data_IF_329608379146
#
_entry.id   IF_329608379146
#
_cell.length_a   1.000
_cell.length_b   1.000
_cell.length_c   1.000
_cell.angle_alpha   90.00
_cell.angle_beta   90.00
_cell.angle_gamma   90.00
#
_symmetry.space_group_name_H-M   'P 1'
#
loop_
_entity.id
_entity.type
_entity.pdbx_description
1 polymer ?
#
# COMPACT_ATOMS: atom_id res chain seq x y z
N UNK A 1 14.42 -6.19 -11.72
CA UNK A 1 15.00 -7.65 -11.16
C UNK A 1 15.21 -8.32 -12.46
N UNK A 2 15.94 -9.07 -12.19
CA UNK A 2 16.38 -10.51 -12.57
C UNK A 2 15.64 -11.79 -12.33
N UNK A 3 15.14 -12.61 -12.93
CA UNK A 3 14.38 -14.14 -12.43
C UNK A 3 15.04 -14.32 -11.08
N UNK A 4 16.29 -14.56 -11.04
CA UNK A 4 16.67 -14.74 -9.62
C UNK A 4 16.59 -14.20 -8.15
N UNK A 5 16.82 -12.90 -8.85
CA UNK A 5 16.59 -11.60 -8.03
C UNK A 5 15.38 -12.03 -6.98
N UNK A 6 14.17 -12.01 -7.94
CA UNK A 6 13.13 -12.26 -7.44
C UNK A 6 12.67 -13.65 -6.77
N UNK A 7 13.30 -14.60 -7.10
CA UNK A 7 13.50 -15.56 -6.05
C UNK A 7 14.14 -15.95 -5.10
N UNK A 8 15.21 -14.57 -4.69
CA UNK A 8 15.29 -14.43 -3.70
C UNK A 8 14.51 -13.80 -2.85
N UNK A 9 13.87 -12.56 -3.37
CA UNK A 9 13.29 -12.19 -2.42
C UNK A 9 11.42 -12.44 -2.24
N UNK A 10 11.17 -14.08 -3.08
CA UNK A 10 10.11 -14.69 -2.73
C UNK A 10 10.60 -15.63 -1.90
N UNK A 11 11.56 -16.01 -1.55
CA UNK A 11 12.37 -16.98 -0.63
C UNK A 11 12.57 -16.37 0.46
N UNK A 12 12.73 -15.00 0.49
CA UNK A 12 13.06 -14.30 2.22
C UNK A 12 11.58 -14.06 2.28
N UNK A 13 10.73 -13.60 1.63
CA UNK A 13 9.55 -13.42 2.14
C UNK A 13 8.93 -14.81 2.79
N UNK A 14 9.01 -15.88 2.36
CA UNK A 14 8.33 -17.42 2.89
C UNK A 14 9.04 -17.13 3.54
N UNK A 15 10.54 -17.01 4.19
CA UNK A 15 11.12 -17.39 5.70
C UNK A 15 11.11 -16.30 6.63
N UNK A 16 10.28 -14.96 6.33
CA UNK A 16 9.97 -14.29 7.21
C UNK A 16 8.65 -14.54 7.78
N UNK A 17 7.30 -15.26 7.00
CA UNK A 17 6.45 -16.13 7.34
C UNK A 17 6.51 -16.93 8.23
N UNK A 18 7.59 -17.89 8.06
CA UNK A 18 7.62 -18.89 8.61
C UNK A 18 8.45 -18.78 10.43
N UNK A 19 9.01 -17.91 10.48
CA UNK A 19 9.96 -17.65 11.12
C UNK A 19 10.10 -16.64 11.85
N UNK A 20 9.53 -15.22 11.31
CA UNK A 20 9.95 -14.11 11.81
C UNK A 20 10.98 -13.29 11.23
N UNK A 21 10.95 -11.92 10.86
CA UNK A 21 11.82 -11.54 10.42
C UNK A 21 13.36 -11.35 11.10
N UNK A 22 13.17 -11.15 12.73
CA UNK A 22 14.31 -10.96 13.23
C UNK A 22 15.02 -12.57 13.29
N UNK A 23 14.55 -13.46 12.94
CA UNK A 23 15.50 -14.67 13.12
C UNK A 23 16.06 -15.19 11.72
N UNK A 24 15.84 -14.62 10.81
CA UNK A 24 15.74 -15.38 9.07
C UNK A 24 17.10 -14.87 9.04
N UNK A 25 17.84 -15.93 8.72
CA UNK A 25 19.85 -15.56 8.33
C UNK A 25 19.58 -15.46 6.54
N UNK A 26 21.07 -15.02 6.09
CA UNK A 26 21.17 -14.85 4.72
C UNK A 26 21.29 -16.21 3.86
N UNK A 27 21.96 -16.91 5.16
CA UNK A 27 21.99 -18.58 4.69
C UNK A 27 20.74 -19.12 4.73
N UNK A 28 19.78 -18.81 5.55
CA UNK A 28 18.52 -19.69 5.21
C UNK A 28 17.69 -19.42 3.49
N UNK A 29 17.87 -17.74 3.52
CA UNK A 29 17.19 -17.45 2.30
C UNK A 29 18.15 -17.84 1.46
N UNK A 30 19.36 -18.01 1.04
CA UNK A 30 19.90 -18.60 -0.01
C UNK A 30 19.82 -20.18 -0.32
N UNK A 31 19.68 -20.54 1.08
CA UNK A 31 19.04 -22.78 1.45
C UNK A 31 17.78 -22.15 0.41
N UNK A 32 16.69 -21.82 0.91
CA UNK A 32 15.29 -21.27 0.32
C UNK A 32 15.05 -20.93 -1.16
N UNK A 33 16.20 -20.17 -1.63
CA UNK A 33 16.41 -19.48 -2.77
C UNK A 33 16.90 -20.43 -3.66
N UNK A 34 17.50 -21.48 -3.69
CA UNK A 34 17.96 -22.57 -4.10
C UNK A 34 19.84 -21.82 -4.65
N UNK A 35 20.23 -20.71 -3.97
CA UNK A 35 21.52 -20.05 -4.34
C UNK A 35 22.81 -19.97 -3.59
N UNK A 36 23.68 -19.73 -4.23
CA UNK A 36 25.04 -19.69 -3.00
C UNK A 36 25.06 -18.59 -2.17
N UNK A 37 25.42 -18.26 -1.28
CA UNK A 37 25.55 -17.28 -0.47
C UNK A 37 26.27 -16.36 -1.28
N UNK A 38 27.39 -16.77 -1.89
CA UNK A 38 28.31 -15.94 -2.87
C UNK A 38 27.40 -15.17 -4.30
N UNK A 39 26.24 -16.17 -4.37
CA UNK A 39 25.53 -15.33 -5.59
C UNK A 39 24.19 -14.51 -5.14
N UNK A 40 24.41 -14.97 -3.30
CA UNK A 40 23.41 -13.57 -2.99
C UNK A 40 23.94 -12.32 -3.00
N UNK A 41 25.11 -12.82 -2.27
CA UNK A 41 26.05 -11.39 -1.84
C UNK A 41 26.51 -10.32 -3.21
N UNK A 42 26.44 -10.94 -4.49
CA UNK A 42 26.57 -10.58 -5.77
C UNK A 42 25.26 -10.18 -6.28
N UNK A 43 24.75 -10.44 -5.91
CA UNK A 43 23.00 -9.59 -6.47
C UNK A 43 22.95 -8.79 -5.02
N UNK A 44 23.03 -8.52 -3.99
CA UNK A 44 22.70 -7.80 -2.91
C UNK A 44 23.75 -7.25 -2.24
N UNK A 45 24.98 -6.57 -2.47
CA UNK A 45 25.66 -6.43 -1.88
C UNK A 45 25.88 -5.45 -0.86
N UNK A 46 25.31 -5.82 0.46
CA UNK A 46 25.03 -5.33 2.14
C UNK A 46 23.93 -6.84 2.74
N UNK A 47 23.52 -7.51 1.94
CA UNK A 47 23.34 -8.54 2.76
C UNK A 47 21.99 -8.46 3.17
N UNK A 48 21.48 -8.87 4.29
CA UNK A 48 19.71 -8.95 4.93
C UNK A 48 19.85 -7.88 4.34
N UNK A 49 19.80 -6.66 5.23
CA UNK A 49 19.42 -5.03 4.88
C UNK A 49 18.82 -4.70 3.24
N UNK A 50 19.94 -4.95 2.33
CA UNK A 50 19.80 -4.71 1.26
C UNK A 50 18.49 -5.76 0.35
N UNK A 51 18.60 -7.15 0.98
CA UNK A 51 17.16 -8.05 0.82
C UNK A 51 15.62 -7.15 1.10
N UNK A 52 15.70 -6.73 2.66
CA UNK A 52 14.74 -6.63 3.22
C UNK A 52 14.24 -5.14 2.51
N UNK A 53 15.28 -4.40 1.99
CA UNK A 53 14.56 -2.81 1.58
C UNK A 53 14.31 -3.24 -0.01
N UNK A 54 14.81 -4.09 -0.86
CA UNK A 54 14.49 -4.98 -2.16
C UNK A 54 13.52 -5.42 -1.92
N UNK A 55 13.04 -6.17 -0.95
CA UNK A 55 11.54 -6.98 -0.90
C UNK A 55 10.61 -5.71 -0.38
N UNK A 56 10.83 -4.74 -0.09
CA UNK A 56 9.56 -4.29 0.80
C UNK A 56 9.38 -3.18 -0.75
N UNK A 57 10.23 -2.86 -1.67
CA UNK A 57 10.48 -2.49 -2.71
C UNK A 57 9.43 -3.07 -3.61
N UNK A 58 9.75 -4.13 -3.99
CA UNK A 58 8.91 -5.25 -4.73
C UNK A 58 7.16 -5.41 -4.03
N UNK A 59 7.39 -5.55 -2.94
CA UNK A 59 5.79 -5.55 -2.10
C UNK A 59 4.82 -4.64 -2.46
N UNK A 60 5.68 -3.27 -2.50
CA UNK A 60 4.86 -2.06 -2.47
C UNK A 60 4.13 -2.32 -3.98
N UNK A 61 5.42 -2.67 -4.99
CA UNK A 61 5.00 -2.33 -7.05
C UNK A 61 4.17 -3.72 -6.82
N UNK A 62 3.95 -4.33 -6.16
CA UNK A 62 2.91 -5.95 -5.98
C UNK A 62 1.50 -5.04 -5.49
N UNK A 63 1.49 -4.26 -4.52
CA UNK A 63 0.18 -3.90 -3.64
C UNK A 63 -0.28 -2.90 -4.83
N UNK A 64 0.30 -1.74 -5.78
CA UNK A 64 -0.28 -0.92 -6.63
C UNK A 64 -0.44 -1.76 -8.26
N UNK A 65 -0.13 -2.68 -8.10
CA UNK A 65 -0.43 -3.23 -9.41
C UNK A 65 -1.45 -4.07 -9.08
N UNK A 66 -1.66 -4.70 -8.28
CA UNK A 66 -3.09 -5.63 -7.69
C UNK A 66 -4.16 -4.54 -7.85
N UNK A 67 -3.88 -3.73 -6.95
CA UNK A 67 -4.95 -2.42 -6.80
C UNK A 67 -5.29 -1.89 -7.74
N UNK A 68 -4.57 -1.38 -8.90
CA UNK A 68 -4.55 -0.75 -10.71
C UNK A 68 -5.59 -2.11 -11.38
N UNK A 69 -5.48 -3.45 -11.19
CA UNK A 69 -6.14 -4.44 -11.95
C UNK A 69 -7.93 -4.28 -10.68
N UNK A 70 -7.44 -4.37 -9.79
CA UNK A 70 -9.01 -4.38 -8.91
C UNK A 70 -9.80 -3.10 -9.73
N UNK A 71 -9.15 -2.27 -9.96
CA UNK A 71 -9.78 -1.05 -10.58
C UNK A 71 -10.05 -0.96 -11.90
N UNK A 72 -9.54 -1.40 -12.76
CA UNK A 72 -9.16 -1.31 -14.20
C UNK A 72 -11.01 -1.92 -14.89
N UNK A 73 -11.36 -0.90 -15.62
CA UNK A 73 -12.78 -0.78 -16.40
C UNK A 73 -13.81 -0.44 -15.33
N UNK A 74 -13.52 0.27 -14.68
CA UNK A 74 -14.50 1.29 -13.82
C UNK A 74 -14.60 2.63 -14.32
N UNK A 75 -15.69 2.43 -15.02
CA UNK A 75 -16.67 3.79 -15.27
C UNK A 75 -16.77 4.83 -14.95
N UNK A 76 -16.77 4.44 -13.56
CA UNK A 76 -17.73 5.45 -12.70
C UNK A 76 -16.52 6.05 -11.56
N UNK A 77 -16.26 7.70 -11.16
CA UNK A 77 -15.33 7.65 -10.21
C UNK A 77 -15.78 7.39 -8.68
N UNK A 78 -16.91 7.56 -8.21
CA UNK A 78 -17.49 7.04 -6.63
C UNK A 78 -17.05 5.65 -7.20
N UNK A 79 -17.34 4.65 -8.07
CA UNK A 79 -17.31 3.39 -7.75
C UNK A 79 -15.63 3.22 -7.72
N UNK A 80 -14.42 3.52 -8.36
CA UNK A 80 -13.60 3.36 -8.81
C UNK A 80 -13.30 4.12 -6.82
N UNK A 81 -13.26 5.01 -6.69
CA UNK A 81 -12.41 5.29 -5.16
C UNK A 81 -13.06 4.45 -4.36
N UNK A 82 -14.61 3.90 -4.03
CA UNK A 82 -14.84 2.57 -3.03
C UNK A 82 -14.14 2.00 -3.46
N UNK A 83 -13.91 0.86 -4.05
CA UNK A 83 -13.08 -0.33 -4.78
C UNK A 83 -11.25 0.34 -4.24
N UNK A 84 -10.72 1.24 -4.33
CA UNK A 84 -9.37 1.52 -4.13
C UNK A 84 -9.41 1.77 -2.91
N UNK A 85 -10.47 2.04 -1.79
CA UNK A 85 -10.24 2.63 -0.42
C UNK A 85 -10.33 1.20 0.29
N UNK A 86 -11.59 0.50 0.24
CA UNK A 86 -11.70 -1.16 0.36
C UNK A 86 -10.94 -2.14 0.09
N UNK A 87 -10.28 -2.25 -1.46
CA UNK A 87 -9.08 -2.95 -1.15
C UNK A 87 -8.00 -2.37 -0.49
N UNK A 88 -7.37 -1.33 -0.46
CA UNK A 88 -6.31 -0.54 -0.19
C UNK A 88 -6.37 -1.14 1.74
N UNK A 89 -7.53 -1.12 2.60
CA UNK A 89 -8.02 -0.82 3.53
C UNK A 89 -7.60 -2.75 4.01
N UNK A 90 -8.41 -3.23 3.04
CA UNK A 90 -8.41 -5.36 3.49
C UNK A 90 -6.89 -5.59 3.31
N UNK A 91 -5.73 -4.83 2.07
CA UNK A 91 -4.76 -5.23 2.12
C UNK A 91 -3.54 -5.25 3.12
N UNK A 92 -3.82 -4.10 3.60
CA UNK A 92 -3.33 -3.71 5.29
C UNK A 92 -3.62 -4.22 5.86
N UNK A 93 -4.25 -4.76 6.23
CA UNK A 93 -5.13 -5.27 7.76
C UNK A 93 -4.70 -6.94 7.33
N UNK A 94 -4.81 -7.58 6.40
CA UNK A 94 -4.68 -8.71 5.85
C UNK A 94 -2.63 -8.94 5.81
N UNK A 95 -2.22 -7.70 5.83
CA UNK A 95 -0.60 -7.80 6.12
C UNK A 95 0.06 -8.45 7.58
N UNK A 96 0.44 -9.74 7.88
CA UNK A 96 1.04 -9.85 9.47
C UNK A 96 2.52 -9.77 9.11
N UNK A 97 3.18 -9.41 8.13
CA UNK A 97 4.36 -8.90 8.54
C UNK A 97 3.85 -7.57 9.25
N UNK A 98 2.91 -6.37 8.52
CA UNK A 98 2.55 -5.02 9.34
C UNK A 98 1.90 -5.35 10.48
N UNK A 99 1.00 -6.57 10.87
CA UNK A 99 0.57 -6.86 12.36
C UNK A 99 2.13 -7.34 12.65
N UNK A 100 2.43 -7.68 12.81
CA UNK A 100 3.85 -8.02 13.45
C UNK A 100 4.64 -6.84 14.03
N UNK A 101 4.53 -6.29 13.12
CA UNK A 101 5.94 -4.95 13.13
C UNK A 101 4.75 -4.28 14.21
N UNK A 102 3.97 -3.48 13.94
CA UNK A 102 2.64 -2.87 14.59
C UNK A 102 2.51 -3.46 16.21
N UNK A 103 2.41 -4.57 16.78
CA UNK A 103 2.79 -5.65 17.68
C UNK A 103 3.86 -5.24 18.23
N UNK A 104 5.02 -5.34 17.83
CA UNK A 104 6.61 -5.18 18.37
C UNK A 104 6.23 -3.58 18.66
N UNK A 105 6.84 -2.70 19.69
CA UNK A 105 7.45 -2.15 20.07
C UNK A 105 8.97 -1.83 20.30
N UNK A 106 9.66 -1.32 19.83
CA UNK A 106 10.55 -0.65 19.90
C UNK A 106 10.20 0.17 19.06
N UNK A 107 10.48 2.26 19.73
CA UNK A 107 9.53 3.44 19.23
C UNK A 107 10.26 3.45 17.76
N UNK A 108 11.30 3.17 17.14
CA UNK A 108 11.88 3.31 15.98
C UNK A 108 11.86 2.75 14.80
N UNK A 109 10.46 1.36 14.80
CA UNK A 109 10.02 0.89 14.13
C UNK A 109 8.96 1.34 13.53
N UNK A 110 7.80 2.13 14.83
CA UNK A 110 6.88 2.55 14.40
C UNK A 110 6.85 4.45 13.57
N UNK A 111 8.40 4.58 14.02
CA UNK A 111 8.75 5.95 13.53
C UNK A 111 9.25 5.88 12.13
N UNK A 112 9.65 4.58 11.98
CA UNK A 112 10.23 4.87 10.70
C UNK A 112 9.18 3.83 9.25
N UNK A 113 8.06 3.62 9.84
CA UNK A 113 6.50 3.52 9.28
C UNK A 113 6.26 4.61 9.01
N UNK A 114 5.95 5.15 9.81
CA UNK A 114 4.92 6.66 9.93
C UNK A 114 5.94 7.88 9.12
N UNK A 115 6.76 7.88 9.92
CA UNK A 115 7.55 9.48 9.54
C UNK A 115 8.67 9.28 8.35
N UNK A 116 8.60 7.93 7.72
CA UNK A 116 9.44 7.48 6.55
C UNK A 116 8.70 6.83 5.67
N UNK A 117 7.88 6.16 5.69
CA UNK A 117 7.13 5.03 5.23
C UNK A 117 5.85 5.85 5.05
N UNK A 118 4.88 6.46 5.41
CA UNK A 118 3.87 7.01 4.61
C UNK A 118 4.10 7.87 3.87
N UNK A 119 5.15 8.71 3.88
CA UNK A 119 5.57 9.67 2.86
C UNK A 119 5.71 9.29 1.16
N UNK A 120 6.37 7.82 1.36
CA UNK A 120 6.43 6.79 0.47
C UNK A 120 5.41 6.66 -0.14
N UNK A 121 4.49 5.93 0.46
CA UNK A 121 2.96 5.30 0.57
C UNK A 121 2.56 6.23 -0.75
N UNK A 122 2.04 7.36 0.29
CA UNK A 122 0.96 8.55 -0.13
C UNK A 122 1.79 8.89 -1.63
N UNK A 123 2.82 9.36 -2.27
CA UNK A 123 3.79 9.80 -3.02
C UNK A 123 3.32 8.74 -3.97
N UNK A 124 3.81 7.44 -3.89
CA UNK A 124 3.27 5.97 -4.89
C UNK A 124 2.05 6.34 -5.54
N UNK A 125 1.03 6.07 -4.69
CA UNK A 125 -0.57 6.32 -4.31
C UNK A 125 -0.47 7.53 -5.57
N UNK A 126 -0.45 8.73 -4.91
CA UNK A 126 -0.26 9.77 -6.20
C UNK A 126 0.03 9.63 -7.81
N UNK A 127 1.01 8.75 -7.25
CA UNK A 127 1.49 9.21 -8.97
C UNK A 127 1.17 8.12 -9.69
N UNK A 128 0.90 6.71 -9.08
CA UNK A 128 -0.01 5.98 -9.92
C UNK A 128 -1.40 5.82 -10.46
N UNK A 129 -1.52 6.70 -9.16
CA UNK A 129 -3.61 6.39 -9.18
C UNK A 129 -4.08 8.03 -9.73
N UNK A 130 -3.44 9.07 -9.72
CA UNK A 130 -3.94 10.29 -10.44
C UNK A 130 -4.26 10.47 -11.75
N UNK A 131 -3.85 9.54 -12.81
CA UNK A 131 -3.98 9.35 -14.00
C UNK A 131 -5.32 8.87 -14.35
N UNK A 132 -5.82 7.84 -13.39
CA UNK A 132 -6.95 7.33 -13.53
C UNK A 132 -8.49 8.10 -13.35
N UNK A 133 -7.76 9.09 -12.50
CA UNK A 133 -8.68 10.26 -11.66
C UNK A 133 -8.94 11.46 -12.61
N UNK A 134 -7.94 11.73 -12.94
CA UNK A 134 -7.74 12.97 -14.35
C UNK A 134 -8.71 12.45 -15.39
N UNK A 135 -9.17 11.65 -15.72
CA UNK A 135 -10.72 11.05 -16.55
C UNK A 135 -11.80 11.77 -16.07
N UNK A 136 -11.70 12.26 -14.79
CA UNK A 136 -13.02 12.81 -13.91
C UNK A 136 -12.60 14.27 -13.87
N UNK A 137 -11.55 14.49 -13.25
CA UNK A 137 -11.35 16.01 -12.43
C UNK A 137 -10.47 16.53 -12.99
N UNK A 138 -10.12 17.58 -12.77
CA UNK A 138 -8.50 18.26 -13.09
C UNK A 138 -7.38 17.42 -12.70
N UNK A 139 -5.96 17.70 -13.18
CA UNK A 139 -4.77 17.17 -12.55
C UNK A 139 -4.71 17.78 -11.23
N UNK A 140 -4.84 18.99 -10.80
CA UNK A 140 -4.71 19.45 -9.57
C UNK A 140 -5.43 18.47 -8.42
N UNK A 141 -7.12 18.85 -8.58
CA UNK A 141 -8.06 17.87 -8.00
C UNK A 141 -7.64 16.92 -7.84
N UNK A 142 -7.56 15.87 -8.86
CA UNK A 142 -7.30 14.34 -8.63
C UNK A 142 -5.69 14.10 -8.05
N UNK A 143 -4.69 14.97 -8.06
CA UNK A 143 -4.07 15.04 -6.98
C UNK A 143 -4.16 14.87 -5.58
N UNK A 144 -5.06 16.01 -5.40
CA UNK A 144 -5.48 15.90 -4.13
C UNK A 144 -6.53 15.28 -3.42
N UNK A 145 -7.21 14.97 -4.29
CA UNK A 145 -7.98 13.70 -4.10
C UNK A 145 -7.22 12.53 -3.69
N UNK A 146 -6.83 12.11 -4.52
CA UNK A 146 -5.90 10.96 -4.16
C UNK A 146 -4.55 10.94 -3.24
N UNK A 147 -4.19 11.91 -2.72
CA UNK A 147 -3.50 12.50 -1.53
C UNK A 147 -4.33 12.30 -0.33
N UNK A 148 -5.53 12.74 -0.34
CA UNK A 148 -6.58 12.84 0.88
C UNK A 148 -6.83 11.18 1.12
N UNK A 149 -7.54 10.60 -0.13
CA UNK A 149 -7.32 8.94 0.14
C UNK A 149 -6.63 8.26 0.88
N UNK A 150 -5.20 8.27 0.55
CA UNK A 150 -4.65 7.39 0.64
C UNK A 150 -3.99 7.86 2.06
N UNK A 151 -4.01 9.38 2.45
CA UNK A 151 -4.28 9.86 4.60
C UNK A 151 -5.13 9.14 4.58
N UNK A 152 -6.71 9.20 4.19
CA UNK A 152 -7.75 8.67 5.02
C UNK A 152 -7.28 7.16 5.27
N UNK A 153 -7.34 6.02 4.34
CA UNK A 153 -6.72 5.24 4.55
C UNK A 153 -5.65 4.53 5.50
N UNK A 154 -4.64 5.51 5.43
CA UNK A 154 -3.78 5.02 6.31
C UNK A 154 -3.94 5.49 8.16
N UNK A 155 -4.94 6.56 8.14
CA UNK A 155 -5.29 6.75 9.18
C UNK A 155 -6.27 6.08 9.74
N UNK A 156 -7.18 5.53 9.12
CA UNK A 156 -8.35 4.38 9.74
C UNK A 156 -8.02 3.11 9.56
N UNK A 157 -6.40 3.17 8.96
CA UNK A 157 -6.30 1.65 9.28
C UNK A 157 -5.19 1.89 10.74
N UNK A 158 -4.21 2.90 11.18
CA UNK A 158 -3.39 3.11 12.48
C UNK A 158 -4.52 3.12 13.29
N UNK A 159 -5.39 4.10 13.34
CA UNK A 159 -6.34 3.96 14.53
C UNK A 159 -7.65 4.05 14.02
N UNK A 160 -8.25 3.03 14.40
CA UNK A 160 -9.78 2.47 13.53
C UNK A 160 -10.56 3.04 14.25
N UNK A 161 -11.76 3.34 13.71
CA UNK A 161 -12.88 4.28 13.80
C UNK A 161 -14.33 3.30 14.10
N UNK A 162 -14.90 3.69 15.26
CA UNK A 162 -16.68 2.91 15.99
C UNK A 162 -17.54 3.36 14.28
N UNK A 163 -17.13 4.52 14.13
CA UNK A 163 -17.99 5.00 12.75
C UNK A 163 -17.80 4.98 11.50
N UNK A 164 -16.81 4.63 10.65
CA UNK A 164 -16.54 4.45 9.65
C UNK A 164 -15.60 3.28 9.16
N UNK A 165 -15.86 2.43 8.38
CA UNK A 165 -15.04 1.63 8.32
C UNK A 165 -14.57 1.03 6.48
N UNK A 166 -13.88 1.67 6.56
CA UNK A 166 -13.12 2.03 5.03
C UNK A 166 -12.91 0.61 4.28
N UNK A 167 -12.86 -0.25 4.96
CA UNK A 167 -12.91 -1.92 4.43
C UNK A 167 -14.22 -2.49 4.44
N UNK A 168 -15.43 -1.33 4.91
CA UNK A 168 -15.95 -2.39 4.26
C UNK A 168 -17.06 -1.48 3.37
N UNK A 169 -17.88 -1.92 2.02
CA UNK A 169 -18.02 -1.68 0.93
C UNK A 169 -19.16 -0.18 1.40
N UNK A 170 -20.19 -0.89 1.79
CA UNK A 170 -21.64 0.28 2.12
C UNK A 170 -21.10 1.22 2.95
N UNK A 171 -20.03 1.11 4.10
CA UNK A 171 -19.41 2.48 5.10
C UNK A 171 -18.50 3.30 3.92
N UNK A 172 -17.47 2.38 3.24
CA UNK A 172 -16.85 3.06 2.44
C UNK A 172 -17.59 4.63 1.66
N UNK A 173 -18.53 3.49 0.83
CA UNK A 173 -19.65 4.45 -0.07
C UNK A 173 -20.03 5.47 0.45
N UNK A 174 -20.99 5.72 1.46
CA UNK A 174 -21.35 6.12 2.55
C UNK A 174 -20.13 7.64 2.69
N UNK A 175 -19.33 7.11 3.26
CA UNK A 175 -18.43 8.19 3.93
C UNK A 175 -18.04 8.66 2.30
N UNK A 176 -17.22 7.92 1.37
CA UNK A 176 -16.86 8.90 0.15
C UNK A 176 -18.19 9.48 -0.69
N UNK A 177 -19.18 9.23 -0.75
CA UNK A 177 -20.25 10.01 -1.28
C UNK A 177 -20.51 11.44 -0.23
N UNK A 178 -20.87 11.27 0.48
CA UNK A 178 -21.87 12.38 1.88
C UNK A 178 -20.44 13.15 1.96
N UNK A 179 -19.21 13.05 2.13
CA UNK A 179 -18.22 13.99 2.91
C UNK A 179 -16.89 14.22 2.11
N UNK A 180 -16.39 13.15 1.01
CA UNK A 180 -15.42 13.04 0.13
C UNK A 180 -15.39 14.01 -1.09
N UNK A 181 -16.28 12.81 -1.97
CA UNK A 181 -16.67 13.83 -3.43
C UNK A 181 -17.32 15.14 -3.88
N UNK A 182 -18.23 15.32 -2.79
CA UNK A 182 -18.80 16.76 -2.74
C UNK A 182 -17.63 18.03 -2.64
N UNK A 183 -16.66 17.54 -2.02
CA UNK A 183 -15.28 18.82 -2.02
C UNK A 183 -14.33 19.04 -3.02
N UNK A 184 -14.66 18.16 -4.14
CA UNK A 184 -14.05 18.17 -5.60
C UNK A 184 -15.04 18.17 -6.90
N UNK A 185 -16.00 18.17 -6.67
CA UNK A 185 -17.21 18.49 -7.87
C UNK A 185 -17.71 19.65 -7.58
N UNK A 186 -17.41 20.18 -8.67
CA UNK A 186 -18.83 22.05 -8.55
C UNK A 186 -20.01 20.86 -8.03
N UNK A 187 -20.21 21.85 -7.02
CA UNK A 187 -21.47 22.11 -6.57
C UNK A 187 -22.48 22.77 -7.65
N UNK A 188 -23.54 22.37 -7.95
CA UNK A 188 -24.66 22.74 -8.84
C UNK A 188 -24.85 23.54 -8.09
N UNK A 189 -25.31 25.01 -8.53
CA UNK A 189 -26.05 25.88 -7.77
C UNK A 189 -27.64 25.14 -7.64
N UNK A 190 -28.32 25.13 -6.64
CA UNK A 190 -29.23 24.95 -6.61
C UNK A 190 -29.95 26.04 -7.27
N UNK A 191 -30.87 25.41 -7.98
CA UNK A 191 -31.91 27.03 -8.75
C UNK A 191 -32.98 27.00 -8.27
N UNK A 192 -33.45 27.33 -6.86
CA UNK A 192 -34.17 28.15 -6.25
C UNK A 192 -34.99 28.46 -6.59
N UNK A 193 -36.28 28.07 -7.33
CA UNK A 193 -37.40 28.32 -8.03
C UNK A 193 -38.45 28.75 -6.97
#
# INVERSE_FOLDING_TARGET
>A
MTPTELRVLDATKACCERWGIAKVTVDDIAAEAGVSRATLYRMFPGGKDVIFEALRVKELEDFFTELREHIDGVDELEEMLVRTVVYATRSLRADDHLAIMLASEPGDTLSNLTVQGLPRIIRMATLLLSGKVEAYLDRASAQRLVDLLARLVISYFLAPSDHVDLGDEASARAFITTHVLPTFLPTTPSTTS
#
